data_IF_960644569537
#
_entry.id   IF_960644569537
#
_cell.length_a   1.000
_cell.length_b   1.000
_cell.length_c   1.000
_cell.angle_alpha   90.00
_cell.angle_beta   90.00
_cell.angle_gamma   90.00
#
_symmetry.space_group_name_H-M   'P 1'
#
loop_
_entity.id
_entity.type
_entity.pdbx_description
1 polymer ?
#
# COMPACT_ATOMS: atom_id res chain seq x y z
N UNK A 1 -6.53 -9.31 0.91
CA UNK A 1 -5.49 -9.95 1.29
C UNK A 1 -4.98 -9.14 2.79
N UNK A 2 -4.24 -9.87 3.61
CA UNK A 2 -3.81 -9.51 4.83
C UNK A 2 -2.94 -8.07 4.87
N UNK A 3 -2.61 -7.73 5.89
CA UNK A 3 -1.77 -6.37 5.83
C UNK A 3 -0.03 -7.52 5.72
N UNK A 4 -0.15 -8.52 6.21
CA UNK A 4 0.95 -9.31 6.69
C UNK A 4 1.49 -9.96 4.81
N UNK A 5 0.11 -10.58 4.46
CA UNK A 5 0.61 -10.77 2.72
C UNK A 5 0.89 -9.50 2.18
N UNK A 6 0.38 -8.51 2.36
CA UNK A 6 1.10 -6.95 1.69
C UNK A 6 2.17 -6.55 1.93
N UNK A 7 2.64 -6.94 3.17
CA UNK A 7 4.16 -6.82 3.67
C UNK A 7 4.95 -7.73 2.92
N UNK A 8 4.67 -9.04 2.99
CA UNK A 8 5.55 -9.81 1.91
C UNK A 8 5.54 -9.65 0.45
N UNK A 9 4.30 -9.52 0.22
CA UNK A 9 4.81 -8.58 -1.39
C UNK A 9 5.35 -7.45 -1.77
N UNK A 10 5.58 -6.00 -0.55
CA UNK A 10 6.14 -5.40 -0.26
C UNK A 10 7.52 -6.08 -0.78
N UNK A 11 8.03 -6.67 0.57
CA UNK A 11 9.66 -7.06 0.63
C UNK A 11 10.23 -7.73 -0.79
N UNK A 12 9.26 -8.89 -1.76
CA UNK A 12 9.57 -9.47 -2.69
C UNK A 12 9.80 -8.33 -3.94
N UNK A 13 8.70 -7.94 -3.94
CA UNK A 13 8.74 -6.83 -5.47
C UNK A 13 9.25 -5.43 -5.45
N UNK A 14 9.39 -4.73 -4.07
CA UNK A 14 9.94 -3.75 -3.94
C UNK A 14 11.17 -3.15 -2.98
N UNK A 15 11.40 -4.57 -2.09
CA UNK A 15 12.40 -4.13 -1.46
C UNK A 15 13.53 -3.28 -2.04
N UNK A 16 13.81 -3.38 -3.29
CA UNK A 16 14.86 -2.74 -3.99
C UNK A 16 14.81 -1.20 -3.90
N UNK A 17 13.78 -0.69 -3.84
CA UNK A 17 13.22 0.20 -4.06
C UNK A 17 12.64 1.06 -2.17
N UNK A 18 12.16 0.61 -1.44
CA UNK A 18 11.09 0.84 -0.50
C UNK A 18 11.83 0.72 0.79
N UNK A 19 13.21 0.13 1.21
CA UNK A 19 13.70 -0.06 2.11
C UNK A 19 13.82 0.85 3.33
N UNK A 20 13.54 2.44 3.20
CA UNK A 20 13.62 3.49 4.13
C UNK A 20 12.25 3.72 4.75
N UNK A 21 11.42 2.72 4.48
CA UNK A 21 9.91 3.49 4.70
C UNK A 21 8.99 2.63 4.96
N UNK A 22 9.36 1.25 5.62
CA UNK A 22 8.43 0.34 5.93
C UNK A 22 7.04 0.45 7.19
N UNK A 23 7.44 1.57 7.92
CA UNK A 23 6.37 2.29 8.99
C UNK A 23 5.58 3.19 8.35
N UNK A 24 5.81 3.18 7.13
CA UNK A 24 4.60 4.35 6.30
C UNK A 24 3.47 3.52 5.35
N UNK A 25 3.46 1.94 5.31
CA UNK A 25 2.60 1.15 4.84
C UNK A 25 1.07 1.07 5.59
N UNK A 26 0.87 0.59 6.90
CA UNK A 26 -0.17 0.63 7.57
C UNK A 26 -0.91 2.11 7.46
N UNK A 27 -0.47 3.60 7.80
CA UNK A 27 -0.63 5.09 8.08
C UNK A 27 -1.31 4.82 6.21
N UNK A 28 -0.62 4.87 5.27
CA UNK A 28 -1.34 5.08 4.29
C UNK A 28 -1.91 3.98 3.74
N UNK A 29 -2.38 2.86 4.09
CA UNK A 29 -3.22 1.74 3.80
C UNK A 29 -4.69 2.40 4.58
N UNK A 30 -4.55 2.47 6.16
CA UNK A 30 -5.82 3.54 6.67
C UNK A 30 -6.24 4.70 5.78
N UNK A 31 -5.33 5.77 5.58
CA UNK A 31 -5.38 6.48 4.34
C UNK A 31 -6.55 6.29 3.08
N UNK A 32 -6.20 5.06 2.43
CA UNK A 32 -6.50 4.41 1.41
C UNK A 32 -8.01 4.29 1.70
N UNK A 33 -8.34 3.59 3.05
CA UNK A 33 -9.76 2.97 3.30
C UNK A 33 -10.35 4.51 3.76
N UNK A 34 -9.80 5.37 4.57
CA UNK A 34 -10.94 6.83 4.97
C UNK A 34 -11.14 7.59 3.54
N UNK A 35 -9.76 7.27 2.80
CA UNK A 35 -10.66 8.03 1.04
C UNK A 35 -11.22 6.86 0.19
N UNK A 36 -11.70 6.07 0.28
CA UNK A 36 -12.54 5.11 -0.13
C UNK A 36 -11.78 4.18 -1.03
N UNK A 37 -10.67 4.40 -1.40
CA UNK A 37 -10.09 3.56 -2.11
C UNK A 37 -9.36 2.22 -1.93
N UNK A 38 -9.94 1.67 -0.43
CA UNK A 38 -9.42 0.67 -0.18
C UNK A 38 -10.30 0.31 0.91
N UNK A 39 -10.92 -1.07 1.07
CA UNK A 39 -11.83 -1.48 2.12
C UNK A 39 -11.09 -2.56 3.11
N UNK A 40 -11.38 -2.05 4.42
CA UNK A 40 -10.81 -2.87 5.73
C UNK A 40 -12.04 -4.02 6.18
N UNK A 41 -11.63 -4.85 6.34
CA UNK A 41 -12.39 -6.14 6.82
C UNK A 41 -11.53 -6.68 8.16
N UNK A 42 -12.50 -7.20 9.01
CA UNK A 42 -11.77 -8.37 9.91
C UNK A 42 -12.21 -9.69 9.62
N UNK A 43 -10.96 -10.21 9.27
CA UNK A 43 -10.56 -11.71 8.82
C UNK A 43 -10.65 -12.44 9.73
N UNK A 44 -11.46 -14.04 10.19
CA UNK A 44 -10.77 -14.47 10.95
C UNK A 44 -12.05 -15.14 11.40
N UNK A 45 -12.47 -16.82 10.86
CA UNK A 45 -13.43 -17.36 10.74
C UNK A 45 -13.27 -17.81 12.79
N UNK A 46 -14.29 -18.65 13.02
CA UNK A 46 -14.26 -19.05 14.18
C UNK A 46 -12.91 -19.86 15.32
N UNK A 47 -12.45 -19.04 15.84
CA UNK A 47 -11.28 -19.45 16.87
C UNK A 47 -9.51 -19.23 16.00
N UNK A 48 -9.38 -18.37 15.15
CA UNK A 48 -8.09 -17.74 14.42
C UNK A 48 -8.30 -16.11 14.99
N UNK A 49 -6.90 -16.22 15.41
CA UNK A 49 -6.36 -14.31 15.35
C UNK A 49 -7.18 -13.58 14.70
N UNK A 50 -7.91 -12.84 15.04
CA UNK A 50 -8.06 -11.55 14.30
C UNK A 50 -7.37 -10.96 13.03
N UNK A 51 -7.29 -11.16 12.10
CA UNK A 51 -6.44 -10.62 10.86
C UNK A 51 -6.96 -9.24 10.27
N UNK A 52 -6.73 -8.05 10.35
CA UNK A 52 -7.21 -7.08 9.06
C UNK A 52 -6.70 -7.45 7.91
N UNK A 53 -7.70 -7.70 7.19
CA UNK A 53 -7.32 -7.54 5.48
C UNK A 53 -8.05 -6.38 4.56
N UNK A 54 -7.00 -6.23 4.09
CA UNK A 54 -7.61 -4.93 3.07
C UNK A 54 -7.94 -5.22 1.57
N UNK A 55 -8.39 -5.01 0.86
CA UNK A 55 -9.12 -5.00 -0.13
C UNK A 55 -9.52 -3.81 -1.39
N UNK A 56 -8.33 -3.41 -2.45
CA UNK A 56 -9.54 -2.60 -3.52
C UNK A 56 -10.22 -2.23 -3.78
N UNK A 57 -11.11 -0.94 -3.95
CA UNK A 57 -12.22 -0.36 -4.29
C UNK A 57 -12.71 -0.28 -5.60
N UNK A 58 -13.76 -0.35 -6.46
CA UNK A 58 -13.61 -0.32 -7.41
C UNK A 58 -12.97 0.89 -7.99
N UNK A 59 -13.13 2.48 -6.91
CA UNK A 59 -12.80 3.45 -7.29
C UNK A 59 -11.57 3.89 -6.93
N UNK A 60 -10.67 2.82 -5.79
CA UNK A 60 -9.07 2.93 -5.98
C UNK A 60 -8.61 1.77 -7.11
N UNK A 61 -9.28 1.48 -7.70
CA UNK A 61 -8.99 0.37 -9.06
C UNK A 61 -8.58 2.16 -10.30
N UNK A 62 -10.05 2.73 -10.57
CA UNK A 62 -9.99 3.83 -11.47
C UNK A 62 -8.99 5.10 -11.08
N UNK A 63 -8.94 5.20 -9.67
CA UNK A 63 -7.61 6.17 -9.42
C UNK A 63 -5.90 5.64 -9.14
N UNK A 64 -5.96 4.66 -9.48
CA UNK A 64 -4.50 3.59 -9.52
C UNK A 64 -4.93 3.54 -11.18
N UNK A 65 -5.14 3.55 -12.08
CA UNK A 65 -5.61 3.86 -13.34
C UNK A 65 -5.09 5.51 -13.85
N UNK A 66 -5.74 6.12 -12.86
CA UNK A 66 -5.19 7.93 -13.65
C UNK A 66 -3.98 8.27 -13.34
N UNK A 67 -3.40 7.29 -12.24
CA UNK A 67 -2.25 7.71 -11.63
C UNK A 67 -1.15 6.88 -12.72
N UNK A 68 -1.62 5.89 -13.14
CA UNK A 68 -0.56 5.48 -13.82
C UNK A 68 -0.43 5.96 -15.32
N UNK A 69 -1.81 6.64 -15.35
CA UNK A 69 -1.25 7.08 -16.91
C UNK A 69 -0.66 8.83 -16.71
N UNK A 70 -0.54 9.38 -15.63
CA UNK A 70 0.27 10.68 -15.63
C UNK A 70 1.77 10.30 -15.59
N UNK A 71 2.32 11.36 -16.63
CA UNK A 71 3.67 11.26 -16.42
C UNK A 71 4.39 11.23 -15.68
N UNK A 72 5.24 10.49 -15.52
CA UNK A 72 6.40 10.58 -14.50
C UNK A 72 6.89 11.75 -13.95
N UNK A 73 7.27 12.24 -12.57
CA UNK A 73 8.08 12.98 -12.11
C UNK A 73 9.63 12.80 -12.54
N UNK A 74 9.80 14.13 -12.71
CA UNK A 74 11.60 13.75 -13.02
C UNK A 74 12.08 13.14 -11.78
N UNK A 75 13.46 12.43 -11.82
CA UNK A 75 13.65 11.88 -10.87
C UNK A 75 14.45 12.77 -9.78
N UNK A 76 13.88 12.20 -8.35
CA UNK A 76 14.52 13.48 -7.63
C UNK A 76 15.66 12.97 -7.28
N UNK A 77 16.67 14.16 -7.72
CA UNK A 77 18.04 13.94 -7.51
C UNK A 77 18.54 14.40 -6.16
N UNK A 78 18.42 13.58 -4.93
CA UNK A 78 18.76 13.88 -3.70
C UNK A 78 20.95 13.84 -3.67
N UNK A 79 21.13 14.94 -3.68
CA UNK A 79 22.56 15.06 -4.20
C UNK A 79 23.28 15.43 -2.30
N UNK A 80 23.85 14.52 -2.22
CA UNK A 80 24.38 14.64 -0.54
C UNK A 80 25.72 15.32 -0.34
N UNK A 81 25.74 15.86 -1.64
CA UNK A 81 27.32 16.78 -1.42
C UNK A 81 27.20 18.18 -0.97
N UNK A 82 26.52 18.69 -0.40
CA UNK A 82 26.46 20.12 -0.34
C UNK A 82 26.79 20.19 1.29
#
# INVERSE_FOLDING_TARGET
MSGYDMKKIVDVGLSHFWNENYGQIYPTLDSLVRDGLARKSEGGGDGKRKRNVYTITKRGVEAFREWLALPADPPIVRNELQ
#
